data_IF_956988284523
#
_entry.id   IF_956988284523
#
_cell.length_a   1.000
_cell.length_b   1.000
_cell.length_c   1.000
_cell.angle_alpha   90.00
_cell.angle_beta   90.00
_cell.angle_gamma   90.00
#
_symmetry.space_group_name_H-M   'P 1'
#
loop_
_entity.id
_entity.type
_entity.pdbx_description
1 polymer ?
#
# COMPACT_ATOMS: atom_id res chain seq x y z
N UNK A 1 -3.76 -18.99 3.14
CA UNK A 1 -4.28 -17.91 4.81
C UNK A 1 -4.39 -19.15 6.02
N UNK A 2 -5.67 -19.74 5.62
CA UNK A 2 -5.93 -21.22 7.02
C UNK A 2 -4.95 -22.17 6.96
N UNK A 3 -3.89 -22.50 5.96
CA UNK A 3 -2.71 -23.80 6.32
C UNK A 3 -1.66 -22.68 7.27
N UNK A 4 -1.98 -21.73 7.70
CA UNK A 4 -0.78 -21.30 8.51
C UNK A 4 -1.49 -21.06 9.80
N UNK A 5 -2.69 -20.66 9.86
CA UNK A 5 -3.82 -20.27 11.12
C UNK A 5 -3.66 -21.11 12.07
N UNK A 6 -2.99 -20.57 13.06
CA UNK A 6 -2.73 -21.00 14.66
C UNK A 6 -2.08 -22.48 14.48
N UNK A 7 -0.91 -22.28 13.53
CA UNK A 7 -0.07 -23.50 13.25
C UNK A 7 1.74 -23.17 14.12
N UNK A 8 2.18 -24.01 14.82
CA UNK A 8 3.32 -23.43 15.26
C UNK A 8 4.86 -23.03 13.90
N UNK A 9 5.88 -22.62 14.06
CA UNK A 9 6.50 -21.85 13.31
C UNK A 9 7.37 -23.16 12.37
N UNK A 10 7.25 -24.27 13.78
CA UNK A 10 8.29 -25.37 12.71
C UNK A 10 7.73 -26.31 12.31
N UNK A 11 6.03 -26.19 12.21
CA UNK A 11 5.01 -27.35 11.97
C UNK A 11 4.76 -27.47 10.28
N UNK A 12 5.10 -25.71 9.54
CA UNK A 12 5.28 -25.48 8.27
C UNK A 12 6.64 -24.94 7.56
N UNK A 13 6.78 -24.68 6.42
CA UNK A 13 7.80 -24.00 5.66
C UNK A 13 7.55 -23.01 6.13
N UNK A 14 9.24 -22.14 6.07
CA UNK A 14 8.69 -20.80 6.64
C UNK A 14 8.16 -19.76 5.79
N UNK A 15 7.34 -19.14 6.07
CA UNK A 15 6.36 -17.77 5.29
C UNK A 15 6.14 -16.78 6.03
N UNK A 16 5.68 -15.65 5.41
CA UNK A 16 5.87 -14.56 6.44
C UNK A 16 4.13 -14.47 7.23
N UNK A 17 3.37 -15.28 6.73
CA UNK A 17 1.91 -15.89 7.29
C UNK A 17 2.25 -16.32 8.45
N UNK A 18 3.49 -16.83 8.76
CA UNK A 18 3.93 -17.62 10.16
C UNK A 18 4.50 -16.79 10.95
N UNK A 19 5.28 -15.44 10.43
CA UNK A 19 5.65 -14.39 11.03
C UNK A 19 4.60 -13.73 11.84
N UNK A 20 3.54 -13.22 10.94
CA UNK A 20 2.11 -12.93 11.32
C UNK A 20 1.73 -13.77 12.63
N UNK A 21 1.40 -14.83 12.15
CA UNK A 21 0.45 -14.99 13.37
C UNK A 21 1.37 -15.36 14.72
N UNK A 22 2.36 -16.15 14.35
CA UNK A 22 2.91 -15.75 15.65
C UNK A 22 3.08 -14.39 16.59
N UNK A 23 3.13 -13.61 15.66
CA UNK A 23 3.12 -11.82 16.32
C UNK A 23 1.79 -11.79 17.09
N UNK A 24 0.34 -12.01 16.00
CA UNK A 24 -0.64 -12.23 16.63
C UNK A 24 -1.14 -13.24 17.98
N UNK A 25 -0.48 -13.89 17.65
CA UNK A 25 -0.82 -15.27 19.21
C UNK A 25 0.39 -14.42 20.51
N UNK A 26 1.20 -13.49 20.24
CA UNK A 26 2.19 -13.84 21.21
C UNK A 26 1.62 -12.37 21.54
N UNK A 27 1.33 -11.42 21.05
CA UNK A 27 0.02 -10.23 21.47
C UNK A 27 -0.92 -10.61 22.47
N UNK A 28 -1.83 -11.91 22.09
CA UNK A 28 -2.90 -11.79 22.34
C UNK A 28 -2.49 -12.72 23.62
N UNK A 29 -1.22 -13.84 24.02
CA UNK A 29 -0.81 -14.22 25.11
C UNK A 29 0.06 -13.46 26.07
N UNK A 30 0.75 -12.77 25.37
CA UNK A 30 1.51 -12.02 26.68
C UNK A 30 1.23 -10.53 26.71
N UNK A 31 -0.14 -10.24 26.44
CA UNK A 31 -0.88 -8.78 26.56
C UNK A 31 -0.07 -7.55 26.30
N UNK A 32 1.16 -8.16 25.28
CA UNK A 32 2.32 -6.96 24.91
C UNK A 32 2.02 -6.46 23.33
N UNK A 33 1.74 -4.93 22.98
CA UNK A 33 1.98 -4.98 21.33
C UNK A 33 3.04 -5.37 20.74
N UNK A 34 2.84 -5.76 19.68
CA UNK A 34 3.82 -6.05 18.88
C UNK A 34 4.05 -5.39 17.52
N UNK A 35 5.44 -5.67 16.82
CA UNK A 35 6.17 -4.41 15.92
C UNK A 35 6.49 -5.76 14.47
N UNK A 36 6.13 -5.47 13.55
CA UNK A 36 6.95 -6.08 12.36
C UNK A 36 7.60 -5.82 12.13
N UNK A 37 9.09 -5.51 11.70
CA UNK A 37 9.82 -4.83 10.63
C UNK A 37 10.39 -5.03 9.35
N UNK A 38 10.06 -4.67 8.10
CA UNK A 38 10.46 -5.25 6.86
C UNK A 38 11.43 -4.73 6.42
N UNK A 39 12.37 -4.86 7.03
CA UNK A 39 14.43 -4.44 6.25
C UNK A 39 14.76 -4.95 5.01
N UNK A 40 15.48 -4.06 4.37
CA UNK A 40 16.33 -4.32 3.18
C UNK A 40 16.21 -3.04 1.68
N UNK A 41 16.94 -3.30 0.92
CA UNK A 41 17.45 -1.99 0.39
C UNK A 41 16.24 -2.13 -0.75
N UNK A 42 16.34 -0.96 -2.01
CA UNK A 42 15.25 -0.49 -2.60
C UNK A 42 15.15 -1.63 -3.38
N UNK A 43 13.49 -2.12 -3.69
CA UNK A 43 13.23 -3.33 -4.21
C UNK A 43 13.64 -4.58 -3.81
N UNK A 44 13.57 -4.79 -2.74
CA UNK A 44 13.70 -6.08 -1.58
C UNK A 44 12.45 -6.57 -1.47
N UNK A 45 11.15 -6.30 -1.92
CA UNK A 45 9.72 -6.58 -1.58
C UNK A 45 9.29 -6.16 -0.38
N UNK A 46 9.60 -5.81 0.49
CA UNK A 46 9.36 -4.35 1.73
C UNK A 46 8.00 -4.31 1.64
N UNK A 47 7.76 -3.63 0.66
CA UNK A 47 6.00 -2.91 -0.03
C UNK A 47 5.05 -4.83 0.28
N UNK A 48 5.54 -5.93 -0.33
CA UNK A 48 4.84 -7.08 -0.37
C UNK A 48 5.00 -7.77 0.26
N UNK A 49 5.68 -7.80 1.02
CA UNK A 49 5.60 -8.66 2.29
C UNK A 49 5.23 -7.73 3.29
N UNK A 50 4.74 -6.76 3.28
CA UNK A 50 3.79 -5.66 4.42
C UNK A 50 2.67 -6.01 3.93
N UNK A 51 2.08 -5.53 2.80
CA UNK A 51 0.56 -5.87 2.44
C UNK A 51 -0.07 -7.79 2.24
N UNK A 52 1.22 -8.27 2.78
CA UNK A 52 0.61 -10.33 3.10
C UNK A 52 0.61 -10.00 4.46
N UNK A 53 1.39 -9.88 5.11
CA UNK A 53 1.39 -9.37 6.63
C UNK A 53 -0.08 -8.56 6.66
N UNK A 54 -0.74 -7.92 6.52
CA UNK A 54 -1.66 -6.79 6.67
C UNK A 54 -3.31 -8.15 6.06
N UNK A 55 -2.76 -8.61 5.35
CA UNK A 55 -4.00 -9.44 4.30
C UNK A 55 -4.35 -10.59 5.24
N UNK A 56 -2.84 -11.11 5.93
CA UNK A 56 -3.08 -12.17 7.21
C UNK A 56 -3.64 -11.68 8.16
N UNK A 57 -3.17 -10.79 8.85
CA UNK A 57 -3.65 -10.30 9.91
C UNK A 57 -5.42 -9.76 9.88
N UNK A 58 -5.45 -9.48 8.72
CA UNK A 58 -7.22 -8.97 8.54
C UNK A 58 -7.65 -10.45 8.49
N UNK A 59 -6.88 -11.32 7.86
CA UNK A 59 -8.15 -12.99 8.05
C UNK A 59 -8.50 -13.29 9.25
N UNK A 60 -7.13 -13.27 10.17
CA UNK A 60 -7.35 -13.74 11.46
C UNK A 60 -8.10 -13.10 12.56
N UNK A 61 -7.93 -11.66 12.26
CA UNK A 61 -8.61 -11.14 13.34
C UNK A 61 -10.24 -10.86 12.64
N UNK A 62 -10.71 -11.36 11.52
CA UNK A 62 -12.55 -11.73 11.28
C UNK A 62 -12.59 -12.72 11.75
N UNK A 63 -11.97 -13.64 11.82
CA UNK A 63 -12.33 -14.97 11.84
C UNK A 63 -13.01 -15.67 12.96
N UNK A 64 -13.22 -15.28 14.11
CA UNK A 64 -14.12 -14.96 15.54
C UNK A 64 -15.44 -14.66 15.02
N UNK A 65 -15.45 -13.16 14.43
CA UNK A 65 -16.82 -12.78 14.02
C UNK A 65 -17.90 -14.00 13.55
N UNK A 66 -18.42 -14.34 14.05
CA UNK A 66 -20.00 -14.92 13.22
C UNK A 66 -19.95 -14.37 12.43
N UNK A 67 -20.39 -14.75 10.76
CA UNK A 67 -21.45 -14.59 9.94
C UNK A 67 -22.40 -14.31 10.23
N UNK A 68 -22.90 -13.26 10.84
CA UNK A 68 -24.33 -12.90 10.98
C UNK A 68 -24.64 -12.61 9.86
N UNK A 69 -25.16 -12.97 8.99
CA UNK A 69 -25.77 -12.27 7.39
C UNK A 69 -26.59 -11.33 7.70
N UNK A 70 -25.64 -10.37 7.11
CA UNK A 70 -26.00 -8.94 7.31
C UNK A 70 -25.17 -7.77 7.90
N UNK A 71 -24.22 -7.69 8.08
CA UNK A 71 -23.02 -6.61 8.71
C UNK A 71 -22.05 -6.75 7.20
N UNK A 72 -22.66 -5.83 6.35
CA UNK A 72 -21.57 -5.12 5.58
C UNK A 72 -20.27 -4.13 5.80
N UNK A 73 -20.46 -4.18 7.20
CA UNK A 73 -19.15 -3.11 7.87
C UNK A 73 -18.12 -3.82 7.91
N UNK A 74 -17.99 -5.16 8.15
CA UNK A 74 -16.63 -5.62 8.36
C UNK A 74 -15.59 -5.93 6.51
N UNK A 75 -16.35 -6.16 5.54
CA UNK A 75 -15.51 -6.06 4.62
C UNK A 75 -15.10 -4.97 3.97
N UNK A 76 -15.96 -3.72 4.70
CA UNK A 76 -14.96 -2.23 4.45
C UNK A 76 -13.84 -2.09 5.30
N UNK A 77 -13.62 -2.51 6.93
CA UNK A 77 -12.31 -2.38 6.67
C UNK A 77 -11.35 -2.76 6.53
N UNK A 78 -11.38 -4.38 6.15
CA UNK A 78 -10.25 -4.80 5.28
C UNK A 78 -10.07 -4.64 3.82
N UNK A 79 -11.34 -4.05 3.01
CA UNK A 79 -10.97 -3.15 1.55
C UNK A 79 -10.66 -1.68 1.65
N UNK A 80 -11.15 -1.20 2.89
CA UNK A 80 -10.44 0.19 3.00
C UNK A 80 -9.04 0.10 3.25
N UNK A 81 -8.24 -0.84 4.20
CA UNK A 81 -6.91 -0.76 4.42
C UNK A 81 -6.50 -1.58 2.85
N UNK A 82 -6.93 -2.66 2.15
CA UNK A 82 -6.70 -2.66 1.23
C UNK A 82 -6.80 -1.35 -0.14
N UNK A 83 -7.44 -0.54 -0.60
CA UNK A 83 -7.59 0.26 -0.98
C UNK A 83 -6.89 1.99 -0.67
N UNK A 84 -6.22 1.71 0.74
CA UNK A 84 -5.46 3.00 0.68
C UNK A 84 -4.01 2.66 0.14
N UNK A 85 -3.78 1.18 -0.41
CA UNK A 85 -2.40 1.08 -0.93
C UNK A 85 -2.31 1.52 -2.25
N UNK A 86 -3.12 1.75 -3.08
CA UNK A 86 -3.03 2.25 -4.63
C UNK A 86 -3.07 3.93 -4.21
N UNK A 87 -3.89 4.50 -3.38
CA UNK A 87 -4.06 5.98 -3.08
C UNK A 87 -2.71 6.16 -2.57
N UNK A 88 -1.66 5.58 -1.58
CA UNK A 88 -0.37 5.62 -1.15
C UNK A 88 0.60 5.49 -2.37
N UNK A 89 0.62 4.50 -3.00
CA UNK A 89 1.65 4.71 -4.29
C UNK A 89 0.99 5.30 -5.03
N UNK A 90 0.30 5.97 -5.74
CA UNK A 90 -0.24 6.93 -6.61
C UNK A 90 0.65 8.08 -6.35
N UNK A 91 0.50 8.79 -4.95
CA UNK A 91 0.81 10.16 -4.28
C UNK A 91 2.49 9.72 -3.61
N UNK A 92 2.59 8.39 -3.31
CA UNK A 92 3.99 8.42 -2.79
C UNK A 92 5.31 7.66 -3.23
N UNK A 93 4.79 7.28 -4.41
CA UNK A 93 6.03 5.97 -5.31
C UNK A 93 6.35 6.82 -6.34
N UNK A 94 7.16 6.20 -7.02
CA UNK A 94 8.48 7.20 -8.21
C UNK A 94 8.77 6.01 -8.95
N UNK A 95 9.16 6.14 -10.36
CA UNK A 95 10.38 5.60 -10.83
C UNK A 95 11.54 5.94 -10.39
N UNK A 96 12.38 5.18 -10.18
CA UNK A 96 14.26 4.99 -9.74
C UNK A 96 14.91 4.50 -10.81
N UNK A 97 15.84 4.78 -10.93
CA UNK A 97 17.19 4.08 -11.64
C UNK A 97 16.94 2.89 -11.05
N UNK A 98 16.84 2.10 -9.81
CA UNK A 98 16.93 0.77 -9.11
C UNK A 98 15.18 -0.24 -9.32
N UNK A 99 14.30 0.80 -9.38
CA UNK A 99 13.00 0.48 -9.01
C UNK A 99 11.92 1.06 -9.61
N UNK A 100 11.27 0.14 -10.68
CA UNK A 100 9.85 1.02 -11.10
C UNK A 100 8.97 2.09 -10.50
N UNK A 101 9.12 1.13 -9.47
CA UNK A 101 7.71 1.57 -8.53
C UNK A 101 8.63 1.72 -6.74
N UNK A 102 8.97 3.05 -6.65
CA UNK A 102 9.77 3.03 -5.40
C UNK A 102 9.49 3.78 -4.28
N UNK A 103 9.14 3.17 -3.21
CA UNK A 103 8.74 4.29 -2.20
C UNK A 103 9.11 4.68 -1.92
N UNK A 104 9.01 6.58 -1.90
CA UNK A 104 9.61 7.29 -1.40
C UNK A 104 9.21 8.47 -0.58
N UNK A 105 8.52 7.66 1.03
CA UNK A 105 8.04 7.82 2.04
C UNK A 105 8.14 6.32 2.98
N UNK A 106 8.22 6.17 4.10
CA UNK A 106 8.11 5.42 5.09
C UNK A 106 6.87 5.60 5.37
N UNK A 107 6.39 3.96 5.31
CA UNK A 107 4.59 4.05 6.05
C UNK A 107 4.89 3.04 7.46
N UNK A 108 3.91 3.40 8.54
CA UNK A 108 3.94 2.88 9.28
C UNK A 108 2.54 2.42 9.53
N UNK A 109 1.90 0.88 9.37
CA UNK A 109 0.59 0.36 9.37
C UNK A 109 -0.12 0.14 11.12
N UNK A 110 -0.79 0.51 11.96
CA UNK A 110 -1.25 0.22 13.34
C UNK A 110 -2.35 -0.08 13.01
N UNK A 111 -2.62 -1.23 13.48
CA UNK A 111 -3.75 -2.46 13.34
C UNK A 111 -3.90 -2.79 14.91
N UNK A 112 -5.51 -2.12 15.48
CA UNK A 112 -5.43 -2.65 16.66
C UNK A 112 -6.51 -3.40 16.79
N UNK A 113 -6.17 -4.62 17.69
CA UNK A 113 -7.25 -5.69 18.17
C UNK A 113 -8.14 -5.73 19.80
N UNK A 114 -9.22 -5.50 19.36
CA UNK A 114 -10.08 -5.54 20.87
C UNK A 114 -9.38 -7.04 22.06
N UNK A 115 -9.93 -7.38 23.30
CA UNK A 115 -9.95 -8.32 23.77
C UNK A 115 -9.66 -9.44 23.88
N UNK A 116 -10.42 -10.16 22.36
CA UNK A 116 -11.44 -11.07 22.17
C UNK A 116 -10.40 -11.34 20.88
N UNK A 117 -9.65 -10.75 20.18
CA UNK A 117 -8.45 -10.63 18.90
C UNK A 117 -9.38 -10.36 17.90
N UNK A 118 -10.41 -9.04 17.77
CA UNK A 118 -11.08 -8.85 16.48
C UNK A 118 -10.33 -7.71 16.38
N UNK A 119 -10.03 -7.15 14.91
CA UNK A 119 -9.75 -6.22 14.74
C UNK A 119 -10.49 -4.88 14.96
N UNK A 120 -10.52 -3.55 15.78
CA UNK A 120 -11.31 -2.71 16.21
C UNK A 120 -11.29 -1.86 15.85
N UNK A 121 -9.46 -1.03 15.10
CA UNK A 121 -9.34 -0.31 13.95
C UNK A 121 -8.10 0.18 13.26
N UNK A 122 -7.83 0.57 12.43
CA UNK A 122 -6.59 0.57 11.90
C UNK A 122 -5.98 1.86 11.72
N UNK A 123 -4.90 2.38 11.44
CA UNK A 123 -4.11 3.60 11.53
C UNK A 123 -2.93 3.67 10.31
N UNK A 124 -2.57 4.42 9.27
CA UNK A 124 -1.91 4.43 8.66
C UNK A 124 -0.84 6.14 9.21
N UNK A 125 0.57 5.91 9.41
CA UNK A 125 1.05 6.97 9.67
C UNK A 125 2.08 7.17 8.62
N UNK A 126 2.46 8.28 7.86
CA UNK A 126 3.18 8.33 6.71
C UNK A 126 4.20 8.98 6.96
N UNK A 127 5.65 9.00 6.83
CA UNK A 127 6.94 10.08 7.40
C UNK A 127 7.61 9.88 6.28
N UNK A 128 8.59 11.33 6.11
CA UNK A 128 9.85 11.83 5.53
C UNK A 128 9.03 11.68 4.06
N UNK A 129 7.90 12.27 3.37
CA UNK A 129 8.59 11.71 1.98
C UNK A 129 9.26 13.07 1.41
N UNK A 130 9.72 12.35 0.07
CA UNK A 130 10.70 12.74 -0.51
C UNK A 130 10.19 14.06 -1.37
N UNK A 131 9.65 15.37 -1.23
CA UNK A 131 8.63 16.04 -1.64
C UNK A 131 10.04 17.10 -2.52
N UNK A 132 11.15 16.92 -1.85
CA UNK A 132 12.27 17.55 -2.89
C UNK A 132 12.20 16.62 -5.00
N UNK A 133 11.71 15.85 -4.57
CA UNK A 133 11.45 15.06 -6.49
C UNK A 133 10.59 15.84 -7.29
N UNK A 134 9.85 16.66 -6.86
CA UNK A 134 8.59 16.95 -7.12
C UNK A 134 9.29 18.68 -8.14
N UNK A 135 9.75 18.98 -7.74
CA UNK A 135 10.55 20.35 -8.50
C UNK A 135 11.79 19.78 -9.91
N UNK A 136 12.58 18.65 -9.33
CA UNK A 136 13.38 18.47 -9.74
C UNK A 136 13.68 16.71 -9.67
N UNK A 137 13.79 16.46 -11.05
CA UNK A 137 14.43 14.76 -10.86
C UNK A 137 15.57 14.20 -11.61
N UNK A 138 15.94 13.02 -10.73
CA UNK A 138 17.33 12.38 -11.06
C UNK A 138 17.44 12.47 -12.61
N UNK A 139 18.67 11.90 -13.76
CA UNK A 139 18.33 11.81 -15.14
C UNK A 139 17.72 10.43 -14.21
N UNK A 140 16.65 9.90 -15.97
CA UNK A 140 16.08 8.71 -16.64
C UNK A 140 14.89 8.40 -14.80
N UNK A 141 14.58 9.16 -14.04
CA UNK A 141 13.62 9.23 -12.95
C UNK A 141 12.75 9.48 -13.27
N UNK A 142 11.51 9.46 -12.60
CA UNK A 142 10.50 9.79 -12.94
C UNK A 142 9.96 10.85 -11.66
N UNK A 143 8.61 11.68 -11.42
CA UNK A 143 8.17 12.40 -10.48
C UNK A 143 7.34 11.31 -9.76
N UNK A 144 6.26 11.97 -9.07
CA UNK A 144 5.29 10.73 -8.30
C UNK A 144 4.30 10.25 -9.19
N UNK A 145 4.04 9.34 -9.48
CA UNK A 145 3.16 7.93 -10.09
C UNK A 145 1.88 9.18 -10.59
N UNK A 146 1.04 9.97 -9.60
CA UNK A 146 -0.05 10.73 -9.55
C UNK A 146 0.10 11.55 -10.75
N UNK A 147 1.10 12.43 -11.08
CA UNK A 147 1.36 13.37 -12.22
C UNK A 147 1.29 12.56 -13.43
N UNK A 148 1.82 11.45 -13.65
CA UNK A 148 1.68 10.99 -15.16
C UNK A 148 0.68 10.31 -14.87
N UNK A 149 -0.02 9.35 -13.66
CA UNK A 149 -1.83 8.81 -14.13
C UNK A 149 -2.54 9.61 -14.75
N UNK A 150 -2.30 11.02 -13.88
CA UNK A 150 -3.82 12.18 -13.98
C UNK A 150 -3.37 12.51 -15.23
N UNK A 151 -2.23 12.51 -16.24
CA UNK A 151 -2.07 13.47 -17.60
C UNK A 151 -2.21 12.29 -18.72
N UNK A 152 -2.36 10.74 -18.39
CA UNK A 152 -2.65 10.22 -19.32
C UNK A 152 -4.20 9.68 -18.52
N UNK A 153 -4.39 9.22 -17.82
CA UNK A 153 -5.71 8.47 -17.05
C UNK A 153 -7.12 9.92 -17.43
N UNK A 154 -6.69 10.86 -16.60
CA UNK A 154 -8.06 12.03 -16.83
C UNK A 154 -8.94 11.86 -17.65
N UNK A 155 -10.39 11.60 -17.78
CA UNK A 155 -11.01 12.61 -18.80
C UNK A 155 -10.82 13.70 -19.28
N UNK A 156 -11.09 14.12 -20.59
CA UNK A 156 -10.29 14.99 -21.83
C UNK A 156 -11.38 16.40 -20.69
N UNK A 157 -12.45 15.98 -20.41
CA UNK A 157 -13.83 17.04 -19.41
C UNK A 157 -12.62 17.84 -18.38
N UNK A 158 -12.21 16.75 -17.88
CA UNK A 158 -11.81 16.81 -16.50
C UNK A 158 -10.07 17.38 -16.29
N UNK A 159 -9.65 16.98 -17.83
CA UNK A 159 -8.23 17.46 -18.00
C UNK A 159 -8.41 19.09 -18.33
N UNK A 160 -9.86 19.83 -19.36
CA UNK A 160 -9.96 20.61 -19.66
C UNK A 160 -10.22 21.89 -18.30
N UNK A 161 -11.33 21.30 -17.74
CA UNK A 161 -11.45 21.93 -16.36
C UNK A 161 -10.58 22.28 -14.80
N UNK A 162 -9.11 21.09 -15.17
CA UNK A 162 -7.98 21.48 -14.26
C UNK A 162 -7.21 22.51 -15.14
N UNK A 163 -7.07 22.43 -16.01
CA UNK A 163 -6.04 23.54 -17.15
C UNK A 163 -5.15 22.36 -17.70
N UNK A 164 -5.60 20.94 -17.54
CA UNK A 164 -4.25 20.00 -17.37
C UNK A 164 -3.61 20.00 -19.07
N UNK A 165 -2.26 20.45 -19.17
CA UNK A 165 -1.85 20.23 -20.54
C UNK A 165 -0.82 19.17 -20.65
N UNK A 166 -0.23 19.06 -21.75
CA UNK A 166 0.58 18.15 -21.66
C UNK A 166 1.86 18.05 -21.16
N UNK A 167 2.05 16.95 -20.78
CA UNK A 167 3.35 16.47 -19.16
C UNK A 167 4.72 17.31 -19.91
N UNK A 168 5.22 17.62 -21.28
CA UNK A 168 5.75 18.09 -21.93
C UNK A 168 6.22 19.86 -21.49
N UNK A 169 5.31 20.38 -21.22
CA UNK A 169 5.09 22.31 -21.13
C UNK A 169 5.48 22.09 -19.56
N UNK A 170 5.34 21.36 -18.47
CA UNK A 170 5.51 21.40 -17.22
C UNK A 170 6.97 21.10 -17.07
N UNK A 171 7.61 22.70 -16.77
CA UNK A 171 9.19 22.69 -15.97
C UNK A 171 9.35 21.52 -14.65
N UNK A 172 8.60 21.05 -14.42
CA UNK A 172 8.28 20.17 -12.68
C UNK A 172 8.75 18.90 -13.27
N UNK A 173 8.35 18.51 -14.19
CA UNK A 173 9.19 17.07 -15.47
C UNK A 173 10.17 17.04 -15.83
N UNK A 174 11.36 17.48 -15.47
CA UNK A 174 12.57 17.32 -15.71
C UNK A 174 13.02 16.27 -16.98
N UNK A 175 12.31 15.06 -16.72
CA UNK A 175 12.94 14.06 -17.95
C UNK A 175 11.54 13.96 -18.71
N UNK A 176 10.31 14.68 -19.10
CA UNK A 176 9.56 14.72 -19.38
C UNK A 176 8.69 13.54 -19.61
N UNK A 177 7.75 12.98 -20.28
CA UNK A 177 7.17 11.98 -20.38
C UNK A 177 8.15 10.85 -20.55
N UNK A 178 9.04 10.05 -19.62
CA UNK A 178 9.92 8.73 -19.32
C UNK A 178 8.60 8.03 -18.89
N UNK A 179 8.89 6.69 -20.10
CA UNK A 179 8.03 5.42 -20.14
C UNK A 179 8.22 4.36 -19.01
N UNK A 180 7.28 3.81 -18.55
CA UNK A 180 7.75 2.93 -17.57
C UNK A 180 6.94 1.83 -18.17
N UNK A 181 8.05 0.70 -18.94
CA UNK A 181 7.28 -0.64 -19.59
C UNK A 181 5.87 -1.64 -18.38
N UNK A 182 6.61 -1.30 -17.16
CA UNK A 182 5.83 -2.22 -15.98
C UNK A 182 4.74 -1.50 -15.31
N UNK A 183 4.68 -0.44 -16.17
CA UNK A 183 3.08 0.20 -15.36
C UNK A 183 2.37 1.05 -16.89
N UNK A 184 0.92 0.74 -16.19
CA UNK A 184 0.11 1.81 -17.02
C UNK A 184 -0.86 2.65 -16.54
N UNK A 185 0.33 3.99 -16.95
CA UNK A 185 -0.31 4.95 -15.89
C UNK A 185 -2.12 5.48 -16.01
N UNK A 186 -2.77 4.67 -17.32
CA UNK A 186 -3.67 5.33 -17.30
C UNK A 186 -5.21 4.13 -16.74
N UNK A 187 -4.34 3.47 -16.39
CA UNK A 187 -5.05 1.87 -15.79
C UNK A 187 -5.44 2.53 -14.48
N UNK A 188 -3.52 2.46 -14.07
CA UNK A 188 -3.74 3.16 -12.66
C UNK A 188 -4.08 4.36 -11.98
N UNK A 189 -4.73 5.12 -12.91
CA UNK A 189 -5.06 6.39 -12.05
C UNK A 189 -6.84 5.88 -12.10
N UNK A 190 -7.68 5.11 -13.11
CA UNK A 190 -8.77 4.09 -12.93
C UNK A 190 -8.80 3.62 -11.79
N UNK A 191 -7.88 2.83 -11.22
CA UNK A 191 -7.77 2.22 -10.55
C UNK A 191 -7.59 3.19 -8.59
N UNK A 192 -7.06 3.71 -9.14
CA UNK A 192 -6.43 4.82 -8.19
C UNK A 192 -8.76 5.59 -7.61
N UNK A 193 -9.00 5.86 -8.40
CA UNK A 193 -10.54 6.65 -9.10
C UNK A 193 -11.34 5.70 -7.92
N UNK A 194 -11.52 4.31 -8.29
CA UNK A 194 -11.97 2.84 -7.58
C UNK A 194 -11.28 3.12 -6.22
N UNK A 195 -10.54 3.07 -5.74
CA UNK A 195 -9.92 3.34 -4.39
C UNK A 195 -10.38 4.34 -3.72
N UNK A 196 -10.65 5.51 -4.25
CA UNK A 196 -11.04 6.58 -3.59
C UNK A 196 -12.86 6.62 -3.20
N UNK A 197 -13.58 5.60 -4.11
CA UNK A 197 -15.03 5.21 -4.02
C UNK A 197 -14.75 4.50 -2.77
#
# INVERSE_FOLDING_TARGET
LELYSGKKRHELPPHVYAIADSAYHSMLYDRENQSILCTGESGAGKTENTKRIIQYLVYIGCKNQVHVAGQEGQNKLEQQLLKANPILESFGNSKTIKNDNSSRFGKFVQINFDVTGTISSSNILSYILEKNRVPHQHEKERSFHIFYQLAKGASPETKQDILLQDLSTYRFLTNGDLSVPSINDAQEFLDLENSFQ
#
